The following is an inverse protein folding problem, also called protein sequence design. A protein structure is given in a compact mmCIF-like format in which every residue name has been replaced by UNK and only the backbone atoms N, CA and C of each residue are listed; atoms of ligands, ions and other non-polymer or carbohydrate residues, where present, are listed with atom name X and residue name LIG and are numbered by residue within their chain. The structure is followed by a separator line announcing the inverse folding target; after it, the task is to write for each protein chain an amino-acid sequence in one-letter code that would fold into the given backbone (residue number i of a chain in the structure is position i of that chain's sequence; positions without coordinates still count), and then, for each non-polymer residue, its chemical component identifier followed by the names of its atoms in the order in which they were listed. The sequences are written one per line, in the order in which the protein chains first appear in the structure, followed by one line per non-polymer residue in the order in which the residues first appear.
data_IF_104964366610
#
_entry.id   IF_104964366610
#
_cell.length_a   1.000
_cell.length_b   1.000
_cell.length_c   1.000
_cell.angle_alpha   90.00
_cell.angle_beta   90.00
_cell.angle_gamma   90.00
#
_symmetry.space_group_name_H-M   'P 1'
#
loop_
_entity.id
_entity.type
_entity.pdbx_description
1 polymer ?
#
# COMPACT_ATOMS: atom_id res chain seq x y z
N UNK A 1 3.77 17.41 -22.87
CA UNK A 1 2.49 17.10 -23.88
C UNK A 1 1.40 16.23 -23.86
N UNK A 2 2.04 15.33 -25.14
CA UNK A 2 1.21 14.14 -25.08
C UNK A 2 1.77 12.72 -24.00
N UNK A 3 2.25 12.81 -23.05
CA UNK A 3 2.50 12.30 -21.92
C UNK A 3 2.01 12.53 -20.57
N UNK A 4 1.60 13.68 -20.68
CA UNK A 4 1.40 14.10 -18.94
C UNK A 4 -0.44 13.76 -18.70
N UNK A 5 -0.90 13.77 -20.19
CA UNK A 5 -2.44 13.09 -20.00
C UNK A 5 -2.74 11.76 -19.64
N UNK A 6 -2.09 10.67 -19.92
CA UNK A 6 -2.49 9.40 -19.26
C UNK A 6 -2.00 9.23 -17.72
N UNK A 7 -0.57 9.84 -17.44
CA UNK A 7 -1.07 10.21 -15.50
C UNK A 7 -1.51 10.54 -14.76
N UNK A 8 -2.35 11.73 -15.64
CA UNK A 8 -3.33 12.14 -14.38
C UNK A 8 -4.49 11.30 -14.87
N UNK A 9 -4.84 11.01 -16.13
CA UNK A 9 -5.90 10.08 -16.11
C UNK A 9 -5.95 8.66 -15.16
N UNK A 10 -4.71 7.80 -15.07
CA UNK A 10 -4.48 6.74 -14.26
C UNK A 10 -4.58 7.24 -12.95
N UNK A 11 -4.20 8.18 -12.23
CA UNK A 11 -3.99 8.91 -10.99
C UNK A 11 -5.37 9.10 -10.30
N UNK A 12 -6.20 9.44 -11.11
CA UNK A 12 -7.75 9.90 -11.27
C UNK A 12 -8.63 8.91 -10.83
N UNK A 13 -8.34 8.05 -11.71
CA UNK A 13 -9.05 6.49 -11.90
C UNK A 13 -8.66 5.74 -11.05
N UNK A 14 -7.37 5.63 -10.55
CA UNK A 14 -6.72 4.84 -9.20
C UNK A 14 -7.41 5.38 -8.06
N UNK A 15 -7.58 6.76 -8.14
CA UNK A 15 -7.72 7.23 -6.59
C UNK A 15 -9.45 7.24 -6.44
N UNK A 16 -10.33 7.87 -7.49
CA UNK A 16 -11.82 7.15 -7.41
C UNK A 16 -12.46 6.06 -7.15
N UNK A 17 -11.58 4.88 -7.91
CA UNK A 17 -11.63 3.80 -7.62
C UNK A 17 -11.44 3.40 -6.50
N UNK A 18 -10.16 3.47 -6.04
CA UNK A 18 -9.70 2.83 -4.44
C UNK A 18 -10.71 4.11 -3.32
N UNK A 19 -11.15 5.30 -3.41
CA UNK A 19 -12.22 5.64 -2.69
C UNK A 19 -13.69 5.14 -2.86
N UNK A 20 -14.23 4.98 -3.98
CA UNK A 20 -15.32 4.22 -3.88
C UNK A 20 -15.18 3.09 -3.42
N UNK A 21 -14.41 1.76 -3.38
CA UNK A 21 -13.79 0.50 -2.42
C UNK A 21 -13.91 0.95 -1.65
N UNK A 22 -13.09 2.04 -0.54
CA UNK A 22 -13.06 1.99 1.03
C UNK A 22 -14.08 2.32 0.88
N UNK A 23 -15.17 3.39 0.49
CA UNK A 23 -16.86 3.79 0.72
C UNK A 23 -17.66 2.72 0.57
N UNK A 24 -17.61 1.54 -0.45
CA UNK A 24 -18.47 0.41 -0.38
C UNK A 24 -18.09 -0.80 0.83
N UNK A 25 -16.63 -0.80 1.27
CA UNK A 25 -16.21 -1.75 2.27
C UNK A 25 -16.95 -1.23 3.68
N UNK A 26 -16.65 0.13 4.05
CA UNK A 26 -17.18 0.78 4.87
C UNK A 26 -18.66 0.36 5.01
N UNK A 27 -19.04 0.77 3.67
CA UNK A 27 -20.98 0.41 4.00
C UNK A 27 -21.14 -1.23 4.22
N UNK A 28 -20.50 -2.03 3.67
CA UNK A 28 -20.02 -3.37 4.64
C UNK A 28 -19.95 -3.82 5.71
N UNK A 29 -19.04 -2.63 6.37
CA UNK A 29 -18.74 -2.61 7.62
C UNK A 29 -17.10 -3.88 7.59
N UNK A 30 -16.79 -3.62 6.43
CA UNK A 30 -15.14 -4.29 5.98
C UNK A 30 -14.12 -3.05 7.03
N UNK A 31 -13.29 -3.60 6.75
CA UNK A 31 -11.78 -2.15 6.92
C UNK A 31 -11.63 -1.92 5.57
N UNK A 32 -11.32 -0.32 5.43
CA UNK A 32 -11.11 0.36 4.07
C UNK A 32 -10.21 -0.26 3.40
N UNK A 33 -8.97 -0.45 3.88
CA UNK A 33 -7.90 -1.55 3.25
C UNK A 33 -8.66 -2.18 2.40
N UNK A 34 -9.21 -3.27 2.51
CA UNK A 34 -9.89 -4.10 1.55
C UNK A 34 -10.82 -3.55 0.76
N UNK A 35 -11.14 -2.47 0.41
CA UNK A 35 -11.80 -2.23 -0.26
C UNK A 35 -10.89 -1.23 -1.59
N UNK A 36 -10.26 -0.65 -0.86
CA UNK A 36 -8.62 -0.13 -1.62
C UNK A 36 -7.80 -1.62 -2.23
N UNK A 37 -8.18 -2.22 -1.90
CA UNK A 37 -7.07 -4.33 -2.49
C UNK A 37 -8.00 -4.18 -3.80
N UNK A 38 -9.48 -4.20 -3.43
CA UNK A 38 -10.26 -4.83 -4.40
C UNK A 38 -10.33 -4.09 -5.40
N UNK A 39 -10.33 -2.60 -5.31
CA UNK A 39 -10.16 -1.64 -6.01
C UNK A 39 -9.25 -1.33 -7.03
N UNK A 40 -8.02 -2.06 -6.46
CA UNK A 40 -6.74 -1.65 -7.19
C UNK A 40 -6.65 -3.41 -8.29
N UNK A 41 -7.56 -4.75 -7.86
CA UNK A 41 -7.83 -5.97 -8.09
C UNK A 41 -8.44 -5.41 -9.40
N UNK A 42 -9.81 -4.72 -9.75
CA UNK A 42 -10.97 -4.14 -10.42
C UNK A 42 -10.53 -3.34 -11.33
N UNK A 43 -9.54 -2.41 -11.49
CA UNK A 43 -8.78 -1.31 -12.32
C UNK A 43 -7.40 -2.04 -12.98
N UNK A 44 -7.20 -3.23 -12.19
CA UNK A 44 -5.55 -4.04 -12.89
C UNK A 44 -5.86 -5.09 -14.22
N UNK A 45 -4.73 -5.62 -14.58
CA UNK A 45 -4.87 -5.97 -15.88
C UNK A 45 -6.05 -7.50 -16.18
N UNK A 46 -6.14 -7.68 -14.97
CA UNK A 46 -7.27 -8.94 -14.64
C UNK A 46 -8.72 -8.89 -14.88
N UNK A 47 -9.42 -7.61 -15.25
CA UNK A 47 -10.31 -6.72 -15.37
C UNK A 47 -10.38 -6.25 -16.85
N UNK A 48 -11.14 -6.91 -17.33
CA UNK A 48 -11.82 -6.20 -18.87
C UNK A 48 -12.35 -4.82 -18.65
N UNK A 49 -11.68 -4.35 -19.41
CA UNK A 49 -12.21 -2.82 -19.41
C UNK A 49 -10.78 -1.68 -18.99
N UNK A 50 -10.51 -0.91 -18.95
CA UNK A 50 -9.48 0.13 -18.43
C UNK A 50 -7.99 -0.63 -17.46
N UNK A 51 -7.85 -0.70 -18.67
CA UNK A 51 -6.52 -1.92 -17.40
C UNK A 51 -4.86 -0.09 -17.47
N UNK A 52 -4.92 0.44 -16.17
CA UNK A 52 -4.21 1.45 -15.84
C UNK A 52 -2.96 1.31 -16.30
N UNK A 53 -1.59 1.47 -16.74
CA UNK A 53 -0.36 1.27 -17.50
C UNK A 53 0.13 0.91 -15.80
N UNK A 54 0.32 0.02 -15.85
CA UNK A 54 1.11 -1.02 -14.50
C UNK A 54 2.64 0.10 -14.06
N UNK A 55 3.51 0.34 -14.88
CA UNK A 55 4.57 1.14 -14.46
C UNK A 55 4.69 2.49 -14.13
N UNK A 56 3.12 3.38 -14.46
CA UNK A 56 2.82 4.46 -13.68
C UNK A 56 2.49 4.29 -12.47
N UNK A 57 1.47 2.99 -12.35
CA UNK A 57 0.76 2.35 -11.11
C UNK A 57 1.92 2.10 -9.69
N UNK A 58 3.05 1.88 -10.85
CA UNK A 58 4.06 1.00 -9.61
C UNK A 58 4.74 2.50 -8.92
N UNK A 59 5.13 3.70 -10.04
CA UNK A 59 5.96 4.36 -9.45
C UNK A 59 5.33 5.09 -8.40
N UNK A 60 3.75 5.03 -8.72
CA UNK A 60 2.81 6.08 -7.84
C UNK A 60 2.83 5.46 -6.50
N UNK A 61 3.05 4.10 -6.59
CA UNK A 61 2.25 3.31 -5.26
C UNK A 61 3.80 3.33 -4.44
N UNK A 62 5.35 3.56 -4.71
CA UNK A 62 6.29 3.57 -4.66
C UNK A 62 6.14 5.17 -3.84
N UNK A 63 5.88 6.11 -4.52
CA UNK A 63 5.84 7.35 -3.80
C UNK A 63 4.96 7.56 -2.82
N UNK A 64 3.62 6.71 -3.32
CA UNK A 64 3.05 6.74 -1.79
C UNK A 64 3.26 6.39 -0.39
N UNK A 65 4.33 5.19 -0.65
CA UNK A 65 4.99 3.94 0.63
C UNK A 65 6.18 5.48 1.31
N UNK A 66 6.71 5.93 0.03
CA UNK A 66 7.67 7.00 0.67
C UNK A 66 7.37 7.78 1.59
N UNK A 67 5.97 8.58 0.87
CA UNK A 67 5.31 9.15 1.76
C UNK A 67 5.09 8.90 3.10
N UNK A 68 4.15 8.11 3.15
CA UNK A 68 4.08 7.29 4.43
C UNK A 68 4.87 6.55 5.60
N UNK A 69 6.23 6.01 4.71
CA UNK A 69 7.39 5.98 5.70
C UNK A 69 7.73 6.67 6.18
N UNK A 70 7.87 8.17 5.36
CA UNK A 70 8.78 9.30 5.73
C UNK A 70 7.37 10.13 6.71
N UNK A 71 6.01 9.73 6.76
CA UNK A 71 5.01 10.51 7.73
C UNK A 71 5.16 9.93 9.20
N UNK A 72 5.47 8.32 9.11
CA UNK A 72 6.16 7.13 10.25
C UNK A 72 7.13 7.95 10.88
N UNK A 73 8.44 8.07 10.10
CA UNK A 73 9.14 8.77 10.69
C UNK A 73 9.10 10.25 11.07
N UNK A 74 8.39 11.13 10.75
CA UNK A 74 8.30 12.10 11.84
C UNK A 74 7.74 11.87 13.02
N UNK A 75 6.48 11.17 13.14
CA UNK A 75 5.71 10.56 14.83
C UNK A 75 6.63 9.71 15.04
N UNK A 76 7.67 8.97 14.58
CA UNK A 76 8.70 8.23 15.56
C UNK A 76 9.38 8.79 16.35
N UNK A 77 9.27 8.72 17.55
CA UNK A 77 10.55 8.95 18.79
C UNK A 77 11.62 8.04 18.55
N UNK A 78 12.73 8.22 17.83
CA UNK A 78 13.76 7.79 18.36
C UNK A 78 14.39 7.36 19.98
N UNK A 79 14.10 8.87 20.31
CA UNK A 79 14.40 7.98 22.18
C UNK A 79 13.15 6.77 23.16
N UNK A 80 12.47 7.34 22.12
CA UNK A 80 11.11 6.32 22.86
C UNK A 80 11.41 4.88 22.10
N UNK A 81 11.86 4.65 21.02
CA UNK A 81 12.40 3.36 20.53
C UNK A 81 13.80 2.68 21.32
N UNK A 82 14.62 3.67 21.35
CA UNK A 82 15.58 3.47 22.57
C UNK A 82 15.71 3.36 24.04
N UNK A 83 14.84 3.64 24.58
CA UNK A 83 13.80 3.05 26.03
C UNK A 83 13.52 1.55 26.02
N UNK A 84 13.21 1.20 24.29
CA UNK A 84 12.46 -0.01 24.26
C UNK A 84 13.11 -1.20 23.98
N UNK A 85 14.37 -0.68 23.60
CA UNK A 85 15.24 -1.34 22.59
C UNK A 85 15.85 -3.22 22.59
N UNK A 86 15.51 -2.96 24.07
CA UNK A 86 15.93 -4.75 25.05
C UNK A 86 14.44 -5.48 24.25
N UNK A 87 13.66 -4.95 24.04
CA UNK A 87 12.34 -5.61 23.56
C UNK A 87 12.06 -5.79 22.10
N UNK A 88 12.03 -4.65 21.80
CA UNK A 88 11.54 -4.48 20.09
C UNK A 88 12.26 -4.89 19.24
N UNK A 89 13.76 -4.67 19.65
CA UNK A 89 14.68 -5.25 18.15
C UNK A 89 15.29 -6.53 18.51
N UNK A 90 14.78 -7.37 19.76
CA UNK A 90 15.07 -9.09 19.06
C UNK A 90 13.50 -9.13 18.72
N UNK A 91 12.87 -8.19 19.12
CA UNK A 91 11.23 -8.83 18.57
C UNK A 91 10.77 -8.61 16.80
N UNK A 92 11.12 -7.79 16.64
CA UNK A 92 11.28 -6.90 15.27
C UNK A 92 12.05 -8.11 13.94
N UNK A 93 13.04 -8.50 14.81
CA UNK A 93 14.13 -9.25 14.14
C UNK A 93 13.81 -10.80 14.22
N UNK A 94 13.56 -11.35 15.58
CA UNK A 94 12.59 -13.19 15.11
C UNK A 94 11.54 -12.75 14.37
N UNK A 95 10.51 -11.56 14.23
CA UNK A 95 9.32 -11.82 13.79
C UNK A 95 9.69 -11.58 12.34
N UNK A 96 10.35 -10.82 11.79
CA UNK A 96 10.88 -10.62 10.49
C UNK A 96 11.22 -12.09 9.87
N UNK A 97 12.07 -12.87 10.31
CA UNK A 97 12.93 -13.73 10.22
C UNK A 97 12.19 -15.06 9.83
N UNK A 98 11.53 -15.22 11.15
CA UNK A 98 10.30 -16.33 11.09
C UNK A 98 9.30 -16.06 9.65
N UNK A 99 8.73 -14.71 9.60
CA UNK A 99 7.73 -14.93 8.98
C UNK A 99 7.89 -14.85 7.32
N UNK A 100 9.26 -14.69 6.74
CA UNK A 100 9.90 -14.66 5.85
C UNK A 100 10.37 -16.34 5.74
N UNK A 101 10.97 -16.47 6.61
CA UNK A 101 11.52 -18.05 6.41
C UNK A 101 9.81 -19.16 6.50
N UNK A 102 8.85 -18.72 6.95
CA UNK A 102 7.23 -19.32 7.14
C UNK A 102 7.06 -19.44 5.49
N UNK A 103 7.24 -17.65 5.12
CA UNK A 103 6.97 -17.79 3.60
C UNK A 103 7.57 -18.06 2.29
N UNK A 104 8.53 -18.74 2.81
CA UNK A 104 10.01 -19.10 1.74
C UNK A 104 9.96 -20.85 1.68
N UNK A 105 9.07 -21.30 3.19
CA UNK A 105 8.69 -22.89 3.58
C UNK A 105 7.77 -23.41 2.76
N UNK A 106 6.46 -22.39 2.75
CA UNK A 106 5.35 -22.28 2.38
C UNK A 106 4.88 -22.31 0.63
N UNK A 107 5.92 -21.24 0.24
CA UNK A 107 6.39 -21.18 -1.13
C UNK A 107 6.85 -22.24 -2.27
#
# INVERSE_FOLDING_TARGET
MQHELPILINFTVALLAAFTGGLLARRLKLPSMVGYMLAGVAIGPFTPGFSGDLSTIQQLAELGVIFLLFDVGLHFSLRDLWAVRATVIPGALIQIVVITGLGLLLA
#
